data_IF_867502212013
#
_entry.id   IF_867502212013
#
_cell.length_a   1.000
_cell.length_b   1.000
_cell.length_c   1.000
_cell.angle_alpha   90.00
_cell.angle_beta   90.00
_cell.angle_gamma   90.00
#
_symmetry.space_group_name_H-M   'P 1'
#
loop_
_entity.id
_entity.type
_entity.pdbx_description
1 polymer ?
#
# COMPACT_ATOMS: atom_id res chain seq x y z
N UNK A 1 -8.19 1.63 11.17
CA UNK A 1 -8.62 2.37 10.63
C UNK A 1 -9.35 3.09 9.64
N UNK A 2 -10.73 3.53 9.41
CA UNK A 2 -11.79 3.87 7.89
C UNK A 2 -10.67 4.87 7.29
N UNK A 3 -9.75 4.72 6.39
CA UNK A 3 -9.66 5.36 5.43
C UNK A 3 -9.71 5.24 4.34
N UNK A 4 -10.43 6.35 3.41
CA UNK A 4 -10.96 6.17 2.51
C UNK A 4 -9.95 7.12 1.27
N UNK A 5 -10.10 5.93 0.01
CA UNK A 5 -9.30 5.86 -1.01
C UNK A 5 -10.15 6.89 -2.03
N UNK A 6 -9.33 8.31 -2.71
CA UNK A 6 -9.82 8.38 -4.12
C UNK A 6 -9.11 7.45 -5.00
N UNK A 7 -9.85 6.91 -6.54
CA UNK A 7 -9.62 6.17 -7.63
C UNK A 7 -9.60 8.03 -8.64
N UNK A 8 -8.88 6.77 -9.46
CA UNK A 8 -8.53 7.85 -11.21
C UNK A 8 -9.66 8.42 -11.57
N UNK A 9 -10.25 7.64 -11.47
CA UNK A 9 -12.01 8.32 -11.33
C UNK A 9 -12.84 9.36 -10.72
N UNK A 10 -12.13 9.47 -9.71
CA UNK A 10 -12.76 10.56 -8.50
C UNK A 10 -13.63 9.73 -7.67
N UNK A 11 -14.19 8.21 -8.08
CA UNK A 11 -14.60 7.86 -6.84
C UNK A 11 -13.96 6.96 -5.77
N UNK A 12 -14.44 7.42 -4.94
CA UNK A 12 -14.49 7.18 -3.11
C UNK A 12 -15.05 5.35 -3.18
N UNK A 13 -13.64 4.90 -1.95
CA UNK A 13 -13.60 3.65 -1.99
C UNK A 13 -12.46 3.35 -0.42
N UNK A 14 -13.43 2.50 0.38
CA UNK A 14 -12.41 2.25 1.35
C UNK A 14 -11.32 1.73 1.07
N UNK A 15 -10.18 2.27 1.92
CA UNK A 15 -8.50 2.04 2.32
C UNK A 15 -8.73 0.36 2.64
N UNK A 16 -7.99 -0.83 1.16
CA UNK A 16 -8.02 -1.99 1.51
C UNK A 16 -6.76 -3.02 1.04
N UNK A 17 -5.80 -3.11 2.65
CA UNK A 17 -4.89 -3.53 2.46
C UNK A 17 -4.42 -4.83 1.64
N UNK A 18 -5.53 -5.66 1.18
CA UNK A 18 -5.28 -6.71 0.32
C UNK A 18 -4.60 -6.61 -0.99
N UNK A 19 -5.26 -5.27 -1.73
CA UNK A 19 -4.68 -4.60 -2.85
C UNK A 19 -3.28 -4.33 -2.71
N UNK A 20 -2.87 -4.04 -1.68
CA UNK A 20 -1.49 -3.75 -1.42
C UNK A 20 -0.38 -4.98 -1.02
N UNK A 21 -1.30 -5.67 -0.24
CA UNK A 21 -0.63 -7.13 -0.20
C UNK A 21 -0.22 -8.00 -2.29
N UNK A 22 -1.57 -8.26 -2.65
CA UNK A 22 -1.44 -8.43 -3.91
C UNK A 22 -0.27 -8.04 -4.68
N UNK A 23 -0.44 -6.65 -4.65
CA UNK A 23 0.56 -5.72 -5.78
C UNK A 23 1.93 -6.03 -5.36
N UNK A 24 2.71 -6.07 -4.01
CA UNK A 24 4.08 -6.82 -3.48
C UNK A 24 3.69 -7.77 -4.08
N UNK A 25 3.38 -9.30 -3.80
CA UNK A 25 3.33 -10.11 -4.43
C UNK A 25 3.76 -10.10 -6.17
N UNK A 26 2.81 -9.57 -6.63
CA UNK A 26 3.29 -9.64 -7.93
C UNK A 26 3.96 -8.98 -8.26
N UNK A 27 4.73 -7.87 -7.41
CA UNK A 27 6.46 -7.33 -7.71
C UNK A 27 7.20 -8.95 -7.02
N UNK A 28 6.47 -10.11 -6.97
CA UNK A 28 8.24 -10.78 -6.40
C UNK A 28 8.55 -10.61 -5.01
N UNK A 29 7.72 -10.03 -3.96
CA UNK A 29 8.64 -10.34 -2.77
C UNK A 29 7.69 -11.72 -2.23
N UNK A 30 8.34 -12.01 -1.00
CA UNK A 30 7.46 -13.26 -0.32
C UNK A 30 6.37 -12.24 0.47
N UNK A 31 5.74 -13.44 1.34
CA UNK A 31 4.13 -13.22 2.14
C UNK A 31 4.71 -11.95 3.16
N UNK A 32 5.47 -12.79 4.39
CA UNK A 32 6.09 -11.67 5.46
C UNK A 32 6.51 -10.36 4.62
N UNK A 33 7.13 -10.08 3.46
CA UNK A 33 7.62 -8.74 3.35
C UNK A 33 6.25 -8.04 2.50
N UNK A 34 5.50 -8.58 1.90
CA UNK A 34 4.20 -8.13 1.72
C UNK A 34 3.32 -7.23 2.29
N UNK A 35 3.11 -8.23 3.60
CA UNK A 35 2.47 -7.33 4.93
C UNK A 35 2.97 -6.13 5.54
N UNK A 36 4.24 -6.13 5.68
CA UNK A 36 5.59 -5.52 6.24
C UNK A 36 4.90 -4.07 5.90
N UNK A 37 5.32 -3.78 4.70
CA UNK A 37 4.88 -3.01 3.58
C UNK A 37 3.84 -2.93 3.25
N UNK A 38 2.88 -3.72 3.58
CA UNK A 38 1.03 -3.35 3.43
C UNK A 38 0.45 -2.47 4.81
N UNK A 39 1.24 -2.94 5.89
CA UNK A 39 0.84 -2.14 7.38
C UNK A 39 1.75 -0.88 7.24
N UNK A 40 2.81 -0.65 6.39
CA UNK A 40 3.38 0.94 6.73
C UNK A 40 2.28 1.54 5.85
N UNK A 41 1.85 1.43 4.60
CA UNK A 41 1.36 1.66 3.66
C UNK A 41 -0.29 2.44 4.24
N UNK A 42 -1.10 1.30 5.10
CA UNK A 42 -2.01 1.85 6.14
C UNK A 42 -1.76 2.62 7.31
N UNK A 43 -0.67 2.37 7.85
CA UNK A 43 -0.05 3.67 8.63
C UNK A 43 0.23 5.19 8.33
N UNK A 44 0.73 4.95 7.05
CA UNK A 44 0.85 6.33 6.47
C UNK A 44 -0.18 6.95 5.66
N UNK A 45 -1.28 5.92 5.25
CA UNK A 45 -2.38 6.62 4.66
C UNK A 45 -3.45 7.43 5.04
N UNK A 46 -3.92 8.16 4.90
CA UNK A 46 -4.57 9.95 5.01
C UNK A 46 -6.11 9.33 4.33
N UNK A 47 -7.14 10.13 5.11
CA UNK A 47 -8.30 10.76 4.53
C UNK A 47 -8.30 10.68 3.08
N UNK A 48 -8.88 10.56 1.56
CA UNK A 48 -8.66 11.20 0.60
C UNK A 48 -7.44 10.66 -0.18
N UNK A 49 -6.24 9.90 0.43
CA UNK A 49 -5.11 9.53 0.15
C UNK A 49 -5.70 9.01 -2.00
N UNK A 50 -4.86 8.99 -2.58
CA UNK A 50 -5.13 8.34 -3.91
C UNK A 50 -4.87 7.71 -4.05
N UNK A 51 -5.23 6.67 -5.18
CA UNK A 51 -4.65 5.51 -5.17
C UNK A 51 -3.22 5.53 -6.42
N UNK A 52 -2.59 6.61 -7.08
CA UNK A 52 -1.39 6.73 -7.27
C UNK A 52 -0.55 6.93 -6.07
N UNK A 53 -0.59 7.75 -5.54
CA UNK A 53 0.40 8.02 -3.50
C UNK A 53 -0.18 6.51 -3.34
N UNK A 54 -0.93 5.94 -2.79
CA UNK A 54 -0.71 4.61 -2.67
C UNK A 54 0.30 3.29 -3.53
N UNK A 55 0.38 3.45 -4.61
CA UNK A 55 1.10 2.67 -5.28
C UNK A 55 2.56 3.91 -5.13
N UNK A 56 2.90 4.80 -5.43
CA UNK A 56 4.13 5.50 -5.35
C UNK A 56 4.96 5.37 -3.57
N UNK A 57 3.87 5.11 -2.61
CA UNK A 57 4.33 4.54 -1.17
C UNK A 57 4.66 3.39 -1.21
N UNK A 58 3.73 2.17 -1.81
CA UNK A 58 4.50 1.13 -1.87
C UNK A 58 5.39 0.58 -3.04
N UNK A 59 6.00 1.33 -3.68
CA UNK A 59 6.96 1.38 -4.93
C UNK A 59 8.25 1.66 -3.58
N UNK A 60 8.03 2.85 -2.72
CA UNK A 60 9.35 4.18 -2.19
C UNK A 60 9.40 2.90 -0.95
N UNK A 61 8.77 2.33 -0.31
CA UNK A 61 8.79 1.13 0.80
C UNK A 61 9.58 0.01 0.10
N UNK A 62 8.75 -0.84 -1.02
CA UNK A 62 10.01 -1.73 -1.47
C UNK A 62 11.12 -1.78 -2.27
N UNK A 63 11.31 -0.39 -2.21
CA UNK A 63 12.42 -0.14 -2.75
C UNK A 63 13.95 0.18 -1.60
N UNK A 64 13.30 0.72 -0.34
CA UNK A 64 13.92 1.22 0.69
C UNK A 64 13.99 0.10 1.92
N UNK A 65 12.95 -0.76 1.29
CA UNK A 65 13.22 -2.26 2.22
C UNK A 65 14.56 -3.03 2.50
N UNK A 66 14.76 -2.77 3.82
CA UNK A 66 15.82 -3.65 4.51
C UNK A 66 15.48 -4.55 5.07
N UNK A 67 15.50 -5.72 4.83
CA UNK A 67 15.12 -7.19 5.37
C UNK A 67 15.58 -7.00 7.18
N UNK A 68 14.87 -6.98 8.42
CA UNK A 68 15.51 -6.84 9.47
C UNK A 68 16.11 -8.54 9.47
N UNK A 69 17.33 -8.54 9.37
CA UNK A 69 18.13 -9.46 9.21
C UNK A 69 18.26 -9.57 11.07
#
# INVERSE_FOLDING_TARGET
>A
MSVYVIKANGSKQMFDKEKVIRTCLRMGVNRSIAYEIAEEVENQSYNGITTDKILDLTFSLLRNYKPHI
#
